data_IF_731417646802
#
_entry.id   IF_731417646802
#
_cell.length_a   1.000
_cell.length_b   1.000
_cell.length_c   1.000
_cell.angle_alpha   90.00
_cell.angle_beta   90.00
_cell.angle_gamma   90.00
#
_symmetry.space_group_name_H-M   'P 1'
#
loop_
_entity.id
_entity.type
_entity.pdbx_description
1 polymer ?
#
# COMPACT_ATOMS: atom_id res chain seq x y z
N UNK A 1 23.06 65.81 -35.40
CA UNK A 1 22.30 65.58 -34.43
C UNK A 1 21.73 65.87 -33.23
N UNK A 2 20.37 66.64 -32.24
CA UNK A 2 20.64 67.20 -31.27
C UNK A 2 21.27 66.16 -30.29
N UNK A 3 22.20 66.29 -29.70
CA UNK A 3 22.68 65.65 -28.51
C UNK A 3 21.78 64.39 -27.62
N UNK A 4 20.24 65.20 -27.32
CA UNK A 4 19.04 64.98 -26.33
C UNK A 4 18.35 63.81 -27.74
N UNK A 5 18.11 63.74 -28.24
CA UNK A 5 17.88 62.81 -29.49
C UNK A 5 18.51 61.43 -29.19
N UNK A 6 20.25 61.74 -29.49
CA UNK A 6 21.09 60.49 -29.22
C UNK A 6 20.74 59.82 -27.73
N UNK A 7 20.93 60.65 -26.81
CA UNK A 7 20.06 60.17 -25.26
C UNK A 7 18.85 59.42 -25.17
N UNK A 8 17.95 59.94 -25.68
CA UNK A 8 16.33 59.08 -25.85
C UNK A 8 16.67 57.56 -26.57
N UNK A 9 17.66 57.50 -27.58
CA UNK A 9 17.66 56.27 -28.61
C UNK A 9 18.50 55.84 -28.12
N UNK A 10 19.59 56.02 -27.27
CA UNK A 10 19.78 54.95 -26.01
C UNK A 10 19.23 54.56 -24.85
N UNK A 11 18.37 55.56 -24.18
CA UNK A 11 17.65 54.85 -22.95
C UNK A 11 16.17 53.57 -23.46
N UNK A 12 15.90 54.11 -24.90
CA UNK A 12 15.16 53.65 -25.84
C UNK A 12 15.68 51.99 -25.92
N UNK A 13 17.19 51.71 -26.46
CA UNK A 13 17.56 50.70 -26.67
C UNK A 13 17.44 49.74 -25.34
N UNK A 14 18.11 50.58 -23.99
CA UNK A 14 18.52 49.77 -22.78
C UNK A 14 17.27 49.20 -22.25
N UNK A 15 15.99 50.44 -22.63
CA UNK A 15 14.94 49.42 -21.85
C UNK A 15 14.49 47.93 -22.87
N UNK A 16 14.81 48.40 -24.11
CA UNK A 16 14.33 46.94 -25.26
C UNK A 16 15.22 45.67 -24.63
N UNK A 17 16.64 46.16 -24.43
CA UNK A 17 17.13 45.00 -24.13
C UNK A 17 17.16 44.53 -22.55
N UNK A 18 16.59 45.35 -22.12
CA UNK A 18 16.05 44.77 -20.00
C UNK A 18 14.91 43.85 -20.44
N UNK A 19 13.84 44.39 -21.18
CA UNK A 19 12.86 43.80 -21.55
C UNK A 19 12.53 42.33 -22.14
N UNK A 20 13.24 42.46 -23.05
CA UNK A 20 14.02 41.18 -23.43
C UNK A 20 14.47 40.19 -22.62
N UNK A 21 15.60 40.65 -21.87
CA UNK A 21 15.89 39.51 -20.93
C UNK A 21 15.27 39.28 -19.67
N UNK A 22 13.59 40.38 -19.39
CA UNK A 22 12.94 40.16 -18.00
C UNK A 22 12.17 39.11 -19.17
N UNK A 23 11.50 39.09 -20.65
CA UNK A 23 10.39 38.63 -21.26
C UNK A 23 11.54 36.57 -21.23
N UNK A 24 12.37 36.87 -21.51
CA UNK A 24 13.57 35.37 -21.55
C UNK A 24 13.36 34.66 -20.05
N UNK A 25 13.79 35.52 -18.98
CA UNK A 25 13.59 35.15 -18.36
C UNK A 25 12.33 34.56 -17.15
N UNK A 26 10.95 35.11 -17.75
CA UNK A 26 9.65 35.01 -17.41
C UNK A 26 9.30 33.44 -18.12
N UNK A 27 9.81 33.60 -19.62
CA UNK A 27 9.70 32.18 -20.01
C UNK A 27 10.31 30.92 -19.40
N UNK A 28 11.66 31.41 -19.39
CA UNK A 28 12.67 30.01 -18.14
C UNK A 28 11.96 29.91 -16.99
N UNK A 29 11.81 31.00 -16.09
CA UNK A 29 10.88 30.24 -15.02
C UNK A 29 9.65 29.80 -14.92
N UNK A 30 8.83 29.99 -15.90
CA UNK A 30 7.57 29.54 -16.62
C UNK A 30 7.96 27.82 -17.14
N UNK A 31 9.12 27.83 -17.60
CA UNK A 31 9.24 26.65 -18.09
C UNK A 31 9.97 25.45 -17.08
N UNK A 32 10.50 26.25 -16.01
CA UNK A 32 11.09 25.62 -15.05
C UNK A 32 9.65 25.46 -13.63
N UNK A 33 8.45 26.60 -13.81
CA UNK A 33 7.24 25.78 -13.01
C UNK A 33 6.46 25.42 -13.17
N UNK A 34 6.25 25.02 -14.77
CA UNK A 34 5.06 24.31 -15.89
C UNK A 34 5.40 22.56 -15.48
N UNK A 35 6.16 21.97 -15.57
CA UNK A 35 6.29 20.91 -15.66
C UNK A 35 7.78 20.00 -15.51
N UNK A 36 7.73 19.74 -13.88
CA UNK A 36 8.81 18.20 -13.62
C UNK A 36 7.96 17.18 -14.80
N UNK A 37 8.58 17.22 -15.59
CA UNK A 37 8.04 16.65 -17.18
C UNK A 37 8.28 15.28 -17.05
N UNK A 38 6.75 14.21 -16.31
CA UNK A 38 6.83 13.45 -16.04
C UNK A 38 7.60 12.39 -17.30
N UNK A 39 6.85 13.26 -18.49
CA UNK A 39 6.57 12.82 -19.77
C UNK A 39 7.97 12.10 -20.58
N UNK A 40 9.12 13.41 -19.68
CA UNK A 40 10.39 13.24 -20.29
C UNK A 40 11.34 11.80 -19.30
N UNK A 41 10.56 11.58 -18.24
CA UNK A 41 11.47 10.46 -17.15
C UNK A 41 11.09 9.26 -17.76
N UNK A 42 12.22 8.35 -18.23
CA UNK A 42 11.65 7.26 -18.31
C UNK A 42 10.62 6.30 -16.87
N UNK A 43 9.84 5.55 -17.83
CA UNK A 43 9.16 4.76 -17.40
C UNK A 43 9.84 4.06 -16.16
N UNK A 44 9.52 3.63 -14.86
CA UNK A 44 10.58 2.91 -14.14
C UNK A 44 9.50 1.45 -14.16
N UNK A 45 10.14 0.10 -14.52
CA UNK A 45 9.32 -1.02 -14.62
C UNK A 45 9.53 -1.58 -13.13
N UNK A 46 8.25 -2.04 -13.29
CA UNK A 46 7.35 -2.76 -11.48
C UNK A 46 6.64 -3.80 -11.05
N UNK A 47 7.20 -4.47 -10.45
CA UNK A 47 6.11 -5.47 -10.44
C UNK A 47 4.76 -5.29 -9.85
N UNK A 48 3.92 -5.94 -10.46
CA UNK A 48 2.80 -5.22 -10.74
C UNK A 48 1.61 -6.78 -10.29
N UNK A 49 0.62 -7.20 -9.45
CA UNK A 49 -1.14 -7.88 -9.50
C UNK A 49 -1.53 -6.74 -9.86
N UNK A 50 -2.66 -8.09 -10.77
CA UNK A 50 -4.24 -7.73 -10.34
C UNK A 50 -5.32 -7.83 -9.51
N UNK A 51 -5.74 -6.91 -8.83
CA UNK A 51 -7.07 -6.84 -8.19
C UNK A 51 -7.83 -7.94 -7.95
N UNK A 52 -8.09 -8.69 -7.65
CA UNK A 52 -9.36 -9.41 -7.56
C UNK A 52 -9.66 -9.86 -6.49
N UNK A 53 -11.28 -9.83 -6.27
CA UNK A 53 -12.05 -10.26 -5.10
C UNK A 53 -12.39 -11.89 -5.36
N UNK A 54 -11.74 -12.05 -4.43
CA UNK A 54 -12.03 -13.93 -3.81
C UNK A 54 -11.63 -14.26 -3.18
N UNK A 55 -12.77 -15.60 -2.97
CA UNK A 55 -12.79 -16.22 -1.53
C UNK A 55 -11.28 -17.26 -1.44
N UNK A 56 -10.63 -17.16 -0.35
CA UNK A 56 -9.56 -17.75 -0.08
C UNK A 56 -9.40 -17.81 1.53
N UNK A 57 -8.47 -18.62 2.00
CA UNK A 57 -8.55 -18.78 3.15
C UNK A 57 -6.94 -17.87 3.85
N UNK A 58 -6.99 -17.32 5.26
CA UNK A 58 -5.90 -16.75 5.75
C UNK A 58 -5.86 -17.88 6.76
N UNK A 59 -4.45 -18.14 7.17
CA UNK A 59 -3.94 -18.99 7.98
C UNK A 59 -3.28 -18.65 9.22
N UNK A 60 -3.92 -18.88 10.57
CA UNK A 60 -2.96 -18.37 11.79
C UNK A 60 -2.10 -19.42 12.47
N UNK A 61 -1.02 -19.22 12.68
CA UNK A 61 -0.17 -20.50 13.31
C UNK A 61 -0.83 -20.76 14.52
N UNK A 62 -1.14 -21.55 15.19
CA UNK A 62 -1.56 -22.31 17.01
C UNK A 62 -0.32 -23.56 17.21
N UNK A 63 -0.55 -22.95 18.71
CA UNK A 63 0.29 -24.17 19.07
C UNK A 63 -0.74 -24.66 20.21
N UNK A 64 -0.69 -26.21 20.03
CA UNK A 64 -1.65 -27.35 21.06
C UNK A 64 -1.10 -28.14 21.74
N UNK A 65 -1.58 -28.02 22.57
CA UNK A 65 -0.75 -29.00 23.52
C UNK A 65 -2.46 -29.45 24.81
N UNK A 66 -2.49 -30.75 24.90
CA UNK A 66 -3.31 -31.65 25.31
C UNK A 66 -5.23 -30.70 25.13
N UNK A 67 -5.06 -30.60 24.00
CA UNK A 67 -6.59 -29.76 23.36
C UNK A 67 -6.84 -28.53 23.97
N UNK A 68 -5.72 -28.07 24.52
CA UNK A 68 -5.43 -26.65 24.41
C UNK A 68 -4.35 -26.00 23.50
N UNK A 69 -4.96 -24.53 23.55
CA UNK A 69 -3.80 -23.45 22.97
C UNK A 69 -3.74 -22.22 23.71
N UNK A 70 -2.41 -21.69 23.96
CA UNK A 70 -2.21 -20.54 24.65
C UNK A 70 -1.55 -19.50 23.29
N UNK A 71 -3.19 -18.38 23.43
CA UNK A 71 -2.53 -17.21 22.90
C UNK A 71 -1.96 -15.89 23.08
N UNK A 72 -1.30 -15.00 22.91
CA UNK A 72 -1.50 -13.49 23.05
C UNK A 72 -2.76 -12.74 23.03
N UNK A 73 -3.12 -11.83 23.27
CA UNK A 73 -4.09 -10.88 23.31
C UNK A 73 -4.37 -9.85 22.18
N UNK A 74 -2.58 -9.90 21.33
CA UNK A 74 -3.00 -9.09 20.19
C UNK A 74 -3.65 -10.14 19.00
N UNK A 75 -3.49 -11.39 19.40
CA UNK A 75 -3.65 -12.42 18.25
C UNK A 75 -5.21 -13.26 18.44
N UNK A 76 -5.42 -13.36 19.68
CA UNK A 76 -6.43 -13.98 20.02
C UNK A 76 -8.28 -13.63 19.40
N UNK A 77 -8.52 -12.24 19.04
CA UNK A 77 -9.26 -12.08 18.14
C UNK A 77 -9.22 -12.47 16.42
N UNK A 78 -8.00 -13.27 16.14
CA UNK A 78 -7.85 -14.33 15.14
C UNK A 78 -8.74 -15.25 15.25
N UNK A 79 -9.03 -15.73 16.28
CA UNK A 79 -9.47 -17.28 16.46
C UNK A 79 -11.63 -17.21 17.04
N UNK A 80 -11.83 -18.04 16.26
CA UNK A 80 -13.16 -18.35 16.77
C UNK A 80 -13.93 -20.05 16.74
N UNK A 81 -14.39 -20.15 17.27
CA UNK A 81 -15.46 -21.18 17.84
C UNK A 81 -15.88 -22.05 16.08
N UNK A 82 -15.55 -22.81 16.15
CA UNK A 82 -15.94 -23.52 14.87
C UNK A 82 -14.54 -23.43 13.51
N UNK A 83 -13.87 -22.78 13.61
CA UNK A 83 -12.55 -22.50 13.01
C UNK A 83 -11.79 -24.19 12.77
N UNK A 84 -11.88 -24.69 11.54
CA UNK A 84 -10.95 -25.82 11.10
C UNK A 84 -9.35 -25.64 11.62
N UNK A 85 -9.23 -26.36 12.25
CA UNK A 85 -7.45 -26.85 12.63
C UNK A 85 -7.00 -28.18 12.25
N UNK A 86 -6.23 -28.40 11.07
CA UNK A 86 -5.94 -29.61 10.30
C UNK A 86 -7.25 -30.48 10.35
N UNK A 87 -7.53 -32.31 11.19
CA UNK A 87 -8.68 -32.78 11.14
C UNK A 87 -9.21 -32.36 12.20
N UNK A 88 -8.99 -31.50 12.79
CA UNK A 88 -9.94 -31.09 14.37
C UNK A 88 -10.43 -29.43 14.29
N UNK A 89 -11.09 -28.77 15.49
CA UNK A 89 -11.37 -27.47 15.76
C UNK A 89 -11.21 -27.10 17.01
N UNK A 90 -11.65 -25.65 16.54
CA UNK A 90 -11.35 -24.57 17.62
C UNK A 90 -13.40 -24.91 18.23
N UNK A 91 -12.83 -25.45 19.90
CA UNK A 91 -14.63 -25.58 20.65
C UNK A 91 -14.86 -23.99 21.13
N UNK A 92 -13.86 -23.47 21.60
CA UNK A 92 -13.97 -22.01 22.37
C UNK A 92 -12.99 -21.46 22.91
N UNK A 93 -13.18 -20.53 22.54
CA UNK A 93 -11.84 -18.60 22.85
C UNK A 93 -12.46 -18.52 24.51
N UNK A 94 -11.58 -18.26 24.69
CA UNK A 94 -11.62 -17.28 26.24
C UNK A 94 -11.92 -16.45 26.19
N UNK A 95 -12.83 -15.35 26.65
CA UNK A 95 -12.79 -13.82 26.34
C UNK A 95 -11.63 -12.80 27.63
N UNK A 96 -11.45 -14.25 28.76
CA UNK A 96 -10.46 -13.88 29.69
C UNK A 96 -8.87 -13.80 29.60
N UNK A 97 -8.17 -13.31 30.00
CA UNK A 97 -6.84 -14.07 30.20
C UNK A 97 -6.44 -14.66 31.19
N UNK A 98 -5.84 -15.87 31.12
CA UNK A 98 -5.40 -16.71 31.78
C UNK A 98 -4.20 -15.66 32.82
N UNK A 99 -4.72 -15.69 33.69
CA UNK A 99 -3.46 -14.86 34.76
C UNK A 99 -2.02 -15.62 35.22
N UNK A 100 -1.99 -16.81 35.33
CA UNK A 100 -0.99 -17.88 35.29
C UNK A 100 0.09 -17.98 34.12
N UNK A 101 -0.39 -17.24 32.98
CA UNK A 101 0.15 -17.45 31.37
C UNK A 101 0.16 -16.47 31.13
N UNK A 102 -0.77 -15.35 31.33
CA UNK A 102 -0.83 -14.01 30.47
C UNK A 102 -1.23 -14.16 29.10
N UNK A 103 -1.68 -15.16 28.86
CA UNK A 103 -2.60 -15.06 27.64
C UNK A 103 -3.96 -15.88 27.32
N UNK A 104 -4.56 -16.06 26.13
CA UNK A 104 -5.83 -16.14 26.01
C UNK A 104 -5.88 -17.68 25.65
N UNK A 105 -6.55 -18.51 26.61
CA UNK A 105 -6.83 -19.89 26.39
C UNK A 105 -8.09 -20.41 25.16
N UNK A 106 -7.52 -21.07 24.28
CA UNK A 106 -8.28 -21.98 23.48
C UNK A 106 -8.28 -23.51 23.80
N UNK A 107 -9.72 -23.67 23.98
CA UNK A 107 -9.89 -24.86 23.82
C UNK A 107 -10.40 -25.90 22.03
N UNK A 108 -9.75 -27.09 22.17
CA UNK A 108 -9.88 -27.73 20.74
C UNK A 108 -10.56 -29.05 20.59
N UNK A 109 -10.63 -29.61 19.78
CA UNK A 109 -11.49 -31.07 19.93
C UNK A 109 -10.52 -31.49 19.10
N UNK A 110 -10.17 -32.39 18.58
CA UNK A 110 -9.43 -33.39 17.61
C UNK A 110 -7.99 -33.18 17.12
N UNK A 111 -7.78 -32.29 17.39
CA UNK A 111 -6.65 -31.53 16.90
C UNK A 111 -5.45 -32.46 17.66
N UNK A 112 -3.92 -33.10 17.08
CA UNK A 112 -2.84 -33.67 17.91
C UNK A 112 -1.73 -32.11 19.06
N UNK A 113 -1.12 -33.09 19.36
CA UNK A 113 -0.15 -31.85 20.11
C UNK A 113 0.83 -31.95 18.68
N UNK A 114 1.15 -30.26 19.02
CA UNK A 114 2.33 -29.52 18.18
C UNK A 114 1.75 -28.10 17.59
N UNK A 115 2.22 -27.68 16.47
CA UNK A 115 2.22 -26.60 15.57
C UNK A 115 1.11 -26.94 14.91
N UNK A 116 0.10 -26.40 14.57
CA UNK A 116 -0.57 -26.07 13.75
C UNK A 116 -1.38 -24.84 12.65
N UNK A 117 -1.70 -24.70 11.76
CA UNK A 117 -2.59 -23.84 11.51
C UNK A 117 -3.98 -22.99 11.78
N UNK A 118 -4.65 -22.46 12.04
CA UNK A 118 -5.87 -22.22 12.21
C UNK A 118 -6.59 -21.81 10.86
N UNK A 119 -7.61 -22.08 9.77
CA UNK A 119 -8.20 -21.72 8.45
C UNK A 119 -9.30 -20.49 8.64
N UNK A 120 -9.39 -19.84 8.53
CA UNK A 120 -10.29 -18.93 8.03
C UNK A 120 -10.49 -18.22 6.39
N UNK A 121 -11.96 -19.13 6.21
CA UNK A 121 -12.48 -18.64 4.88
C UNK A 121 -12.96 -17.09 5.01
N UNK A 122 -12.20 -16.35 4.24
CA UNK A 122 -13.01 -14.86 3.99
C UNK A 122 -12.90 -14.93 2.28
N UNK A 123 -13.82 -13.60 2.31
CA UNK A 123 -13.84 -12.88 0.95
C UNK A 123 -13.57 -11.91 0.81
N UNK A 124 -12.63 -11.66 -0.36
CA UNK A 124 -12.18 -9.66 -0.32
C UNK A 124 -10.73 -9.67 -1.37
N UNK A 125 -9.89 -8.79 -0.94
CA UNK A 125 -8.90 -9.13 -1.73
C UNK A 125 -8.02 -9.34 -1.03
N UNK A 126 -6.72 -10.15 -1.46
CA UNK A 126 -5.66 -10.61 -1.07
C UNK A 126 -4.61 -10.28 -1.56
N UNK A 127 -3.32 -9.43 -0.84
CA UNK A 127 -2.86 -8.34 -0.63
C UNK A 127 -1.35 -8.63 -0.17
N UNK A 128 -0.56 -8.86 -0.83
CA UNK A 128 0.85 -9.43 -0.16
C UNK A 128 0.99 -8.03 1.21
N UNK A 129 1.45 -9.05 2.21
CA UNK A 129 1.88 -7.55 3.07
C UNK A 129 2.51 -6.88 3.50
N UNK A 130 4.09 -6.93 2.13
CA UNK A 130 4.52 -6.00 1.89
C UNK A 130 4.69 -5.00 1.35
N UNK A 131 3.17 -5.40 0.31
CA UNK A 131 3.09 -4.16 -0.32
C UNK A 131 1.99 -3.21 0.00
N UNK A 132 1.61 -3.50 1.61
CA UNK A 132 0.29 -2.65 2.13
C UNK A 132 1.27 -1.86 3.27
N UNK A 133 1.18 -0.61 3.28
CA UNK A 133 2.15 0.73 4.20
C UNK A 133 1.40 1.15 4.95
N UNK A 134 1.00 1.05 6.48
CA UNK A 134 -0.25 2.02 7.15
C UNK A 134 -1.19 2.29 6.23
N UNK A 135 -1.75 0.78 5.69
CA UNK A 135 -3.29 1.01 5.16
C UNK A 135 -3.56 1.66 3.76
N UNK A 136 -2.03 1.90 3.12
CA UNK A 136 -2.06 2.68 1.76
C UNK A 136 -1.53 1.35 1.01
N UNK A 137 -1.68 1.73 -0.07
CA UNK A 137 -1.19 0.55 -1.03
C UNK A 137 -1.41 1.51 -2.41
N UNK A 138 0.31 1.23 -3.29
CA UNK A 138 0.06 2.00 -4.74
C UNK A 138 -0.61 1.26 -5.84
N UNK A 139 -0.87 2.32 -6.33
CA UNK A 139 -1.88 1.90 -7.63
C UNK A 139 -1.40 2.12 -9.02
N UNK A 140 -1.47 1.48 -10.08
CA UNK A 140 -0.85 1.93 -11.23
C UNK A 140 -2.34 2.49 -11.91
N UNK A 141 -2.41 3.78 -12.29
CA UNK A 141 -2.65 4.95 -13.11
C UNK A 141 -2.82 5.43 -14.28
N UNK A 142 -2.73 5.14 -15.32
CA UNK A 142 -2.80 6.16 -16.59
C UNK A 142 -1.12 6.19 -16.51
N UNK A 143 -0.21 5.15 -16.36
CA UNK A 143 1.43 5.02 -16.08
C UNK A 143 1.94 5.58 -15.09
N UNK A 144 1.13 6.09 -14.01
CA UNK A 144 1.46 6.65 -12.75
C UNK A 144 1.19 6.10 -11.45
N UNK A 145 2.01 5.67 -11.08
CA UNK A 145 2.11 5.34 -9.26
C UNK A 145 0.91 6.41 -8.50
N UNK A 146 -0.04 5.85 -8.26
CA UNK A 146 -0.82 6.93 -7.17
C UNK A 146 -1.13 5.33 -5.78
N UNK A 147 -1.10 6.99 -4.68
CA UNK A 147 -1.44 5.85 -3.00
C UNK A 147 -2.74 5.62 -3.34
N UNK A 148 -3.33 4.67 -2.99
CA UNK A 148 -4.99 3.99 -2.68
C UNK A 148 -4.90 3.71 -1.20
N UNK A 149 -5.78 4.57 -0.17
CA UNK A 149 -6.36 4.14 0.68
C UNK A 149 -7.42 3.11 1.15
N UNK A 150 -6.64 2.03 1.82
CA UNK A 150 -7.34 0.73 2.08
C UNK A 150 -7.91 0.55 3.15
N UNK A 151 -9.05 0.14 3.26
CA UNK A 151 -9.32 -0.84 4.91
C UNK A 151 -8.94 -2.60 5.19
N UNK A 152 -7.85 -2.42 5.80
CA UNK A 152 -7.69 -3.90 6.07
C UNK A 152 -8.10 -4.76 7.26
N UNK A 153 -8.93 -5.86 7.17
CA UNK A 153 -10.24 -6.40 7.68
C UNK A 153 -9.17 -7.27 8.20
N UNK A 154 -7.84 -8.23 7.92
CA UNK A 154 -7.51 -9.24 8.67
C UNK A 154 -6.23 -9.96 8.06
N UNK A 155 -5.41 -10.14 8.64
CA UNK A 155 -3.98 -10.71 8.04
C UNK A 155 -3.40 -11.97 8.16
N UNK A 156 -2.69 -12.27 7.48
CA UNK A 156 -1.70 -13.74 8.00
C UNK A 156 -0.22 -13.29 8.12
N UNK A 157 0.57 -14.43 7.65
CA UNK A 157 2.41 -13.97 7.87
C UNK A 157 2.76 -13.25 6.18
N UNK A 158 1.81 -13.78 4.94
CA UNK A 158 2.21 -13.37 3.52
C UNK A 158 0.87 -12.30 3.46
N UNK A 159 0.22 -12.26 3.89
CA UNK A 159 -1.31 -11.81 2.83
C UNK A 159 -2.34 -10.38 3.75
N UNK A 160 -2.46 -9.69 3.54
CA UNK A 160 -3.88 -8.85 4.06
C UNK A 160 -4.65 -8.85 3.08
N UNK A 161 -5.57 -9.18 3.86
CA UNK A 161 -7.13 -9.18 3.66
C UNK A 161 -7.94 -7.77 3.35
N UNK A 162 -8.15 -7.34 2.43
CA UNK A 162 -8.81 -6.13 2.15
C UNK A 162 -10.20 -6.24 1.69
N UNK A 163 -11.08 -5.50 2.04
CA UNK A 163 -12.45 -5.69 1.77
C UNK A 163 -13.51 -4.20 1.11
N UNK A 164 -12.24 -3.08 1.24
CA UNK A 164 -12.51 -1.98 0.99
C UNK A 164 -11.65 -0.96 0.27
N UNK A 165 -11.89 0.10 -0.40
CA UNK A 165 -10.45 0.83 -1.14
C UNK A 165 -9.88 0.33 -2.49
N UNK A 166 -10.34 -1.35 -2.91
CA UNK A 166 -10.18 -1.86 -3.72
C UNK A 166 -11.19 -2.19 -4.88
N UNK A 167 -10.68 -2.04 -6.06
CA UNK A 167 -11.89 -2.17 -6.89
C UNK A 167 -11.15 -3.64 -7.77
N UNK A 168 -11.99 -4.54 -8.24
CA UNK A 168 -11.67 -5.32 -9.36
C UNK A 168 -10.98 -4.71 -10.22
N UNK A 169 -9.60 -5.31 -10.81
CA UNK A 169 -8.55 -5.05 -11.72
C UNK A 169 -8.04 -3.89 -11.58
N UNK A 170 -7.87 -2.95 -10.20
CA UNK A 170 -6.85 -2.13 -10.16
C UNK A 170 -5.34 -3.18 -9.95
N UNK A 171 -4.81 -2.51 -10.04
CA UNK A 171 -2.88 -2.66 -11.14
C UNK A 171 -2.55 -2.54 -9.44
N UNK A 172 -1.83 -3.12 -8.84
CA UNK A 172 -1.73 -2.82 -7.81
C UNK A 172 0.16 -3.19 -7.69
N UNK A 173 0.92 -2.29 -7.34
CA UNK A 173 2.38 -1.81 -7.57
C UNK A 173 2.75 -2.68 -6.32
N UNK A 174 4.08 -3.93 -6.86
CA UNK A 174 4.44 -4.70 -5.40
C UNK A 174 5.93 -4.41 -4.47
N UNK A 175 6.57 -3.36 -6.35
CA UNK A 175 7.90 -2.23 -5.69
C UNK A 175 7.47 -1.22 -5.06
N UNK A 176 8.75 -0.71 -4.51
CA UNK A 176 9.12 0.17 -3.69
C UNK A 176 9.38 1.35 -4.53
N UNK A 177 7.72 2.36 -4.65
CA UNK A 177 8.21 3.80 -5.45
C UNK A 177 7.58 4.79 -4.92
N UNK A 178 8.30 5.63 -5.57
CA UNK A 178 7.27 7.33 -5.10
C UNK A 178 5.98 8.24 -5.63
N UNK A 179 5.14 8.40 -4.60
CA UNK A 179 3.99 8.24 -5.46
C UNK A 179 4.12 9.84 -6.38
N UNK A 180 3.49 9.47 -7.76
CA UNK A 180 3.43 10.38 -8.75
C UNK A 180 4.41 10.24 -9.78
N UNK A 181 5.16 8.77 -9.09
CA UNK A 181 6.19 8.20 -10.36
C UNK A 181 5.79 8.12 -11.77
N UNK A 182 5.92 8.46 -13.06
CA UNK A 182 5.79 7.15 -14.29
C UNK A 182 6.74 6.31 -14.09
N UNK A 183 5.28 5.10 -13.89
CA UNK A 183 5.83 3.40 -13.80
C UNK A 183 5.41 2.85 -15.05
N UNK A 184 6.17 1.53 -15.38
CA UNK A 184 4.92 1.00 -16.27
C UNK A 184 5.46 -0.84 -15.66
N UNK A 185 4.40 -1.67 -16.00
CA UNK A 185 4.54 -2.63 -15.58
C UNK A 185 5.74 -3.60 -16.18
N UNK A 186 6.62 -4.32 -15.78
CA UNK A 186 7.56 -5.07 -16.04
C UNK A 186 7.13 -6.55 -16.24
N UNK A 187 6.85 -6.91 -17.96
CA UNK A 187 6.57 -7.96 -18.78
C UNK A 187 7.08 -9.38 -18.17
#
# INVERSE_FOLDING_TARGET
MNKYKKLVYILISIIFVFWIGFRINSIYQESKRQVFNIARKPAIPVNTMVARRETGILQEPIFVKNNIAFVSGSRVNKFSPGQIINNGKIISVSKNINLDTGMYKIRTSGVQDGGHFAYQKHTGFFVPKYAVRNGKIMVLKNGIAMIKQVEIVNNDAENVLINSGLDNGDIIILSHVEPGTKVQEND
#
